data_IF_701375513330
#
_entry.id   IF_701375513330
#
_cell.length_a   1.000
_cell.length_b   1.000
_cell.length_c   1.000
_cell.angle_alpha   90.00
_cell.angle_beta   90.00
_cell.angle_gamma   90.00
#
_symmetry.space_group_name_H-M   'P 1'
#
loop_
_entity.id
_entity.type
_entity.pdbx_description
1 polymer ?
#
# COMPACT_ATOMS: atom_id res chain seq x y z
N UNK A 1 18.81 19.40 6.19
CA UNK A 1 18.68 17.76 5.09
C UNK A 1 17.65 17.07 5.51
N UNK A 2 16.86 16.55 4.90
CA UNK A 2 15.96 15.35 4.51
C UNK A 2 16.96 14.13 4.97
N UNK A 3 16.80 13.73 6.24
CA UNK A 3 17.23 12.16 6.51
C UNK A 3 16.41 11.15 5.81
N UNK A 4 17.12 10.41 4.80
CA UNK A 4 17.01 9.87 3.75
C UNK A 4 16.65 8.07 4.21
N UNK A 5 15.25 7.87 4.86
CA UNK A 5 14.94 6.42 4.93
C UNK A 5 16.17 5.45 4.67
N UNK A 6 16.58 4.81 5.57
CA UNK A 6 17.48 3.64 5.38
C UNK A 6 16.74 2.27 4.17
N UNK A 7 17.57 1.66 3.61
CA UNK A 7 17.66 0.49 2.76
C UNK A 7 17.90 -0.44 3.58
N UNK A 8 17.12 -1.46 3.24
CA UNK A 8 17.49 -3.07 3.91
C UNK A 8 17.17 -4.17 2.70
N UNK A 9 17.74 -4.58 3.04
CA UNK A 9 17.29 -5.91 2.01
C UNK A 9 16.50 -7.05 2.89
N UNK A 10 15.26 -7.25 2.26
CA UNK A 10 14.33 -8.52 3.03
C UNK A 10 14.51 -9.91 2.34
N UNK A 11 14.72 -10.56 3.13
CA UNK A 11 14.85 -12.12 2.97
C UNK A 11 16.30 -12.46 2.48
N UNK A 12 16.66 -13.52 1.69
CA UNK A 12 18.03 -13.58 0.80
C UNK A 12 17.76 -13.68 -0.32
N UNK A 13 16.82 -13.21 -0.99
CA UNK A 13 16.40 -12.94 -2.41
C UNK A 13 16.69 -11.82 -3.08
N UNK A 14 17.57 -10.54 -2.68
CA UNK A 14 17.82 -9.90 -2.91
C UNK A 14 16.67 -8.80 -3.54
N UNK A 15 15.58 -8.90 -2.43
CA UNK A 15 14.29 -7.42 -2.68
C UNK A 15 15.27 -6.55 -1.77
N UNK A 16 14.84 -5.30 -1.99
CA UNK A 16 15.52 -4.14 -1.26
C UNK A 16 14.16 -3.03 -1.10
N UNK A 17 14.54 -3.23 -0.03
CA UNK A 17 12.93 -2.11 0.87
C UNK A 17 13.33 -0.51 1.47
N UNK A 18 12.81 0.23 1.56
CA UNK A 18 12.93 1.05 2.90
C UNK A 18 12.39 1.00 4.07
N UNK A 19 13.69 0.74 4.94
CA UNK A 19 13.71 -0.11 6.27
C UNK A 19 11.96 0.30 7.34
N UNK A 20 11.50 1.40 6.55
CA UNK A 20 10.08 1.88 7.14
C UNK A 20 9.24 1.46 5.91
N UNK A 21 7.65 0.81 6.19
CA UNK A 21 7.26 0.09 5.05
C UNK A 21 5.94 1.70 5.55
N UNK A 22 4.99 0.76 4.23
CA UNK A 22 3.85 1.45 4.30
C UNK A 22 2.28 0.87 4.29
N UNK A 23 1.83 0.43 5.35
CA UNK A 23 0.13 -0.22 5.09
C UNK A 23 -0.69 0.94 4.82
N UNK A 24 -1.07 -0.05 3.65
CA UNK A 24 -1.99 0.78 2.79
C UNK A 24 -3.93 0.18 2.99
N UNK A 25 -3.61 -0.40 3.75
CA UNK A 25 -5.31 -0.45 4.92
C UNK A 25 -5.97 -0.04 5.39
N UNK A 26 -5.53 0.88 6.10
CA UNK A 26 -6.10 1.65 6.62
C UNK A 26 -6.91 3.10 5.80
N UNK A 27 -6.31 3.10 4.05
CA UNK A 27 -6.76 4.21 3.58
C UNK A 27 -8.22 3.61 2.72
N UNK A 28 -8.25 2.41 3.20
CA UNK A 28 -9.98 1.82 2.48
C UNK A 28 -10.70 1.19 3.36
N UNK A 29 -10.64 1.68 4.62
CA UNK A 29 -11.85 1.32 5.67
C UNK A 29 -11.74 -0.05 6.18
N UNK A 30 -10.46 -0.63 6.68
CA UNK A 30 -9.84 -1.51 7.85
C UNK A 30 -9.71 -1.12 9.18
N UNK A 31 -9.89 0.24 9.69
CA UNK A 31 -9.90 0.67 11.44
C UNK A 31 -10.40 1.98 11.25
N UNK A 32 -11.07 2.27 9.83
CA UNK A 32 -12.16 3.56 10.46
C UNK A 32 -12.66 4.15 8.97
N UNK A 33 -13.66 5.29 8.89
CA UNK A 33 -13.88 5.32 7.62
C UNK A 33 -12.80 5.42 6.28
N UNK A 34 -13.17 4.93 4.91
CA UNK A 34 -12.28 4.93 4.26
C UNK A 34 -11.90 6.73 3.52
N UNK A 35 -10.88 6.71 3.53
CA UNK A 35 -10.73 7.97 2.37
C UNK A 35 -11.12 8.19 1.40
N UNK A 36 -11.64 9.00 0.02
CA UNK A 36 -11.39 9.65 -0.71
C UNK A 36 -10.17 9.04 -1.44
N UNK A 37 -10.37 8.64 -3.09
CA UNK A 37 -9.07 7.72 -3.57
C UNK A 37 -8.40 9.24 -3.55
N UNK A 38 -8.53 10.34 -3.85
CA UNK A 38 -7.87 11.79 -3.63
C UNK A 38 -6.79 11.84 -2.82
N UNK A 39 -7.42 11.67 -1.17
CA UNK A 39 -6.82 12.08 0.17
C UNK A 39 -6.18 10.76 0.40
N UNK A 40 -6.37 9.54 -0.48
CA UNK A 40 -5.63 8.62 -0.23
C UNK A 40 -4.41 8.34 -0.53
N UNK A 41 -4.60 8.73 -2.72
CA UNK A 41 -3.27 9.27 -3.33
C UNK A 41 -2.48 10.02 -2.72
N UNK A 42 -2.98 10.96 -1.82
CA UNK A 42 -1.90 12.03 -1.48
C UNK A 42 -1.41 11.42 -0.61
N UNK A 43 -1.86 10.53 0.52
CA UNK A 43 -0.99 9.97 1.61
C UNK A 43 0.49 8.95 0.62
N UNK A 44 -0.09 8.58 -0.11
CA UNK A 44 0.86 7.74 -0.64
C UNK A 44 1.90 8.07 -1.15
N UNK A 45 1.84 9.27 -2.02
CA UNK A 45 2.51 10.07 -2.64
C UNK A 45 3.13 11.04 -1.87
N UNK A 46 3.25 11.07 -0.47
CA UNK A 46 3.21 11.79 0.59
C UNK A 46 4.13 10.80 1.67
N UNK A 47 4.36 9.46 1.61
CA UNK A 47 4.85 8.76 1.87
C UNK A 47 5.95 8.30 1.10
N UNK A 48 5.95 8.58 -0.37
CA UNK A 48 6.72 8.00 -1.10
C UNK A 48 8.08 9.52 -1.26
N UNK A 49 7.35 10.83 -0.85
CA UNK A 49 8.48 12.04 -1.02
C UNK A 49 9.04 11.91 0.12
N UNK A 50 8.87 11.07 1.71
CA UNK A 50 9.15 10.84 2.35
C UNK A 50 10.65 9.80 2.22
N UNK A 51 10.53 9.49 1.21
CA UNK A 51 11.28 8.01 1.39
C UNK A 51 11.25 6.70 0.88
N UNK A 52 9.91 6.58 1.57
CA UNK A 52 9.44 5.34 1.78
C UNK A 52 9.05 4.19 0.23
N UNK A 53 9.28 3.44 0.00
CA UNK A 53 9.42 2.59 -1.05
C UNK A 53 8.66 1.28 -1.11
N UNK A 54 8.43 0.88 -0.31
CA UNK A 54 7.62 -0.68 0.89
C UNK A 54 6.12 -0.04 0.71
N UNK A 55 5.30 -0.72 -0.28
CA UNK A 55 3.99 -0.83 -0.04
C UNK A 55 3.11 -1.50 -0.16
N UNK A 56 2.55 -2.61 1.21
CA UNK A 56 1.50 -3.27 1.73
C UNK A 56 -0.37 -2.96 1.02
N UNK A 57 -0.88 -3.62 0.52
CA UNK A 57 -1.88 -3.49 0.21
C UNK A 57 -2.50 -5.44 0.03
N UNK A 58 -3.79 -5.59 0.12
CA UNK A 58 -4.52 -6.86 -0.33
C UNK A 58 -5.45 -6.39 -1.09
N UNK A 59 -6.47 -7.44 -1.78
CA UNK A 59 -7.53 -8.26 -1.95
C UNK A 59 -8.53 -7.57 -1.27
N UNK A 60 -8.05 -8.29 0.05
CA UNK A 60 -9.29 -7.86 0.77
C UNK A 60 -9.38 -6.51 1.68
N UNK A 61 -8.72 -5.72 1.00
CA UNK A 61 -8.36 -4.41 2.07
C UNK A 61 -9.39 -3.34 1.22
N UNK A 62 -10.79 -2.90 1.99
CA UNK A 62 -11.66 -2.33 1.27
C UNK A 62 -12.73 -3.17 0.81
N UNK A 63 -13.80 -2.72 0.35
CA UNK A 63 -15.01 -3.04 -0.60
C UNK A 63 -14.57 -3.51 -1.59
N UNK A 64 -14.78 -4.33 -2.79
CA UNK A 64 -14.91 -4.71 -4.08
C UNK A 64 -12.86 -4.00 -4.72
N UNK A 65 -12.63 -4.34 -3.62
CA UNK A 65 -10.92 -4.13 -3.99
C UNK A 65 -10.37 -2.71 -4.48
N UNK A 66 -11.50 -2.13 -3.88
CA UNK A 66 -10.91 -0.75 -3.64
C UNK A 66 -9.87 -0.40 -3.22
N UNK A 67 -8.84 -0.88 -1.99
CA UNK A 67 -7.57 -0.35 -2.00
C UNK A 67 -6.40 -0.35 -3.13
N UNK A 68 -6.57 -1.55 -3.38
CA UNK A 68 -5.62 -1.87 -4.57
C UNK A 68 -5.71 -1.34 -5.55
N UNK A 69 -7.06 -0.63 -6.24
CA UNK A 69 -7.51 0.17 -7.47
C UNK A 69 -6.64 1.63 -7.08
N UNK A 70 -7.13 2.21 -5.59
CA UNK A 70 -6.53 3.73 -5.33
C UNK A 70 -4.94 3.27 -5.35
N UNK A 71 -4.15 2.24 -4.32
CA UNK A 71 -2.95 2.31 -4.58
C UNK A 71 -2.22 2.35 -6.01
N UNK A 72 -2.92 1.30 -7.25
CA UNK A 72 -2.69 1.37 -8.18
C UNK A 72 -3.06 2.67 -9.06
N UNK A 73 -3.72 3.94 -8.99
CA UNK A 73 -3.73 5.03 -9.06
C UNK A 73 -3.06 6.16 -8.62
N UNK A 74 -3.25 6.05 -7.33
CA UNK A 74 -1.72 6.74 -7.04
C UNK A 74 -0.28 6.67 -7.24
N UNK A 75 -0.14 5.36 -7.95
CA UNK A 75 1.11 5.02 -8.27
C UNK A 75 1.68 5.11 -9.85
N UNK A 76 0.61 5.00 -10.95
CA UNK A 76 0.85 5.21 -12.14
C UNK A 76 0.98 6.82 -12.18
N UNK A 77 1.21 7.36 -11.02
CA UNK A 77 1.22 9.32 -11.39
C UNK A 77 2.62 9.03 -10.90
N UNK A 78 3.91 8.35 -11.03
CA UNK A 78 5.27 7.93 -10.45
C UNK A 78 6.17 7.01 -11.26
N UNK A 79 7.23 7.56 -11.46
CA UNK A 79 8.52 6.44 -12.15
C UNK A 79 8.18 5.12 -11.52
N UNK A 80 8.00 3.92 -12.15
CA UNK A 80 7.38 2.82 -11.10
C UNK A 80 8.56 1.98 -10.99
N UNK A 81 10.12 2.24 -11.32
CA UNK A 81 11.25 1.93 -10.16
C UNK A 81 11.09 2.10 -9.38
N UNK A 82 10.63 3.23 -8.33
CA UNK A 82 10.77 3.43 -7.06
C UNK A 82 10.44 2.67 -5.57
N UNK A 83 9.32 1.96 -6.64
CA UNK A 83 8.28 1.61 -5.43
C UNK A 83 8.49 -0.44 -5.26
N UNK A 84 8.59 -1.06 -4.38
CA UNK A 84 8.19 -2.23 -3.94
C UNK A 84 6.68 -2.85 -3.58
N UNK A 85 5.81 -3.43 -4.19
CA UNK A 85 5.03 -3.65 -3.98
C UNK A 85 4.59 -4.97 -3.07
N UNK A 86 3.92 -5.05 -1.87
CA UNK A 86 3.37 -6.10 -1.50
C UNK A 86 1.64 -5.97 -1.73
N UNK A 87 1.54 -7.56 -2.02
CA UNK A 87 -0.01 -7.47 -2.55
C UNK A 87 -0.13 -9.51 -1.57
N UNK A 88 -1.72 -9.20 -1.26
CA UNK A 88 -1.77 -10.40 -0.75
C UNK A 88 -3.21 -11.15 -1.21
N UNK A 89 -3.13 -12.41 -1.39
CA UNK A 89 -4.45 -13.09 -1.56
C UNK A 89 -4.60 -14.24 -0.65
N UNK A 90 -5.79 -15.18 -0.78
CA UNK A 90 -6.15 -16.60 0.37
C UNK A 90 -7.41 -16.24 1.41
N UNK A 91 -7.63 -15.31 1.66
CA UNK A 91 -8.86 -15.11 2.11
C UNK A 91 -9.91 -15.13 1.30
N UNK A 92 -11.12 -15.99 1.54
CA UNK A 92 -12.08 -16.10 0.25
C UNK A 92 -13.17 -16.09 1.43
N UNK A 93 -13.99 -14.90 1.41
CA UNK A 93 -15.46 -14.42 2.11
C UNK A 93 -16.28 -15.52 1.24
N UNK A 94 -17.03 -16.53 1.75
CA UNK A 94 -18.30 -17.49 1.37
C UNK A 94 -19.48 -16.45 1.30
N UNK A 95 -20.50 -16.13 0.48
CA UNK A 95 -21.36 -15.18 0.51
C UNK A 95 -22.66 -15.88 1.26
N UNK A 96 -22.52 -16.77 2.29
CA UNK A 96 -22.93 -17.36 2.94
C UNK A 96 -23.54 -17.65 4.23
N UNK A 97 -22.64 -15.73 5.20
CA UNK A 97 -22.99 -15.52 6.09
C UNK A 97 -23.32 -13.88 5.77
N UNK A 98 -24.70 -13.95 5.43
CA UNK A 98 -25.40 -12.94 5.58
C UNK A 98 -25.64 -12.71 7.54
N UNK A 99 -24.84 -11.86 7.78
CA UNK A 99 -25.53 -11.02 9.63
C UNK A 99 -25.87 -9.81 9.44
#
# INVERSE_FOLDING_TARGET
MRRKIPEVQLGSQGLKVSRLGFGCGGLSGIYKAPLSHEAGCSVIKEAINRGITFFDTSYHYGHNHDNEIMVGKALKQLPQEKVQLATKFGIFKSDNLQL
#
